data_IF_694396777773
#
_entry.id   IF_694396777773
#
_cell.length_a   1.000
_cell.length_b   1.000
_cell.length_c   1.000
_cell.angle_alpha   90.00
_cell.angle_beta   90.00
_cell.angle_gamma   90.00
#
_symmetry.space_group_name_H-M   'P 1'
#
loop_
_entity.id
_entity.type
_entity.pdbx_description
1 polymer ?
#
# COMPACT_ATOMS: atom_id res chain seq x y z
N UNK A 1 -17.67 -0.41 -3.10
CA UNK A 1 -17.11 0.26 -3.57
C UNK A 1 -15.81 -0.56 -3.98
N UNK A 2 -15.11 -0.47 -4.75
CA UNK A 2 -13.66 -1.49 -5.06
C UNK A 2 -12.69 -0.32 -4.41
N UNK A 3 -11.75 -1.46 -4.34
CA UNK A 3 -10.55 0.15 -4.01
C UNK A 3 -10.27 0.66 -4.99
N UNK A 4 -9.58 1.99 -4.63
CA UNK A 4 -9.06 2.96 -5.64
C UNK A 4 -7.39 2.89 -5.63
N UNK A 5 -6.86 3.40 -6.95
CA UNK A 5 -5.44 3.65 -7.23
C UNK A 5 -5.36 4.75 -7.85
N UNK A 6 -3.97 5.78 -6.72
CA UNK A 6 -4.20 7.57 -7.44
C UNK A 6 -2.53 7.18 -7.94
N UNK A 7 -1.69 8.24 -8.49
CA UNK A 7 -0.86 8.04 -8.16
C UNK A 7 0.01 9.85 -7.94
N UNK A 8 1.26 10.26 -7.70
CA UNK A 8 1.41 11.51 -7.73
C UNK A 8 3.08 11.80 -8.34
N UNK A 9 2.91 12.02 -9.28
CA UNK A 9 4.41 12.20 -10.62
C UNK A 9 4.84 13.68 -9.69
N UNK A 10 5.74 13.76 -9.67
CA UNK A 10 6.48 14.75 -9.07
C UNK A 10 8.44 15.38 -10.24
N UNK A 11 8.02 15.97 -11.43
CA UNK A 11 8.33 16.12 -12.18
C UNK A 11 9.72 16.55 -11.82
N UNK A 12 10.15 17.14 -10.81
CA UNK A 12 10.80 18.15 -10.32
C UNK A 12 12.04 17.06 -9.51
N UNK A 13 11.65 16.18 -8.83
CA UNK A 13 12.04 15.07 -8.03
C UNK A 13 12.57 14.02 -8.56
N UNK A 14 11.98 13.70 -9.91
CA UNK A 14 11.99 12.84 -10.68
C UNK A 14 11.22 12.12 -9.65
N UNK A 15 10.47 11.20 -8.91
CA UNK A 15 9.92 10.76 -8.04
C UNK A 15 8.48 10.57 -8.56
N UNK A 16 8.04 9.23 -7.71
CA UNK A 16 6.94 8.69 -7.86
C UNK A 16 5.91 8.08 -6.66
N UNK A 17 4.88 8.83 -6.25
CA UNK A 17 4.03 8.62 -5.34
C UNK A 17 2.60 7.56 -5.26
N UNK A 18 2.67 6.54 -5.43
CA UNK A 18 1.51 5.26 -5.46
C UNK A 18 0.84 5.70 -3.85
N UNK A 19 -0.80 5.62 -4.15
CA UNK A 19 -1.48 5.32 -3.53
C UNK A 19 -2.46 4.08 -3.45
N UNK A 20 -2.87 3.14 -2.25
CA UNK A 20 -4.08 2.87 -2.18
C UNK A 20 -5.22 2.76 -1.46
N UNK A 21 -6.08 2.48 -1.82
CA UNK A 21 -7.44 3.05 -1.22
C UNK A 21 -8.38 2.39 -1.04
N UNK A 22 -9.06 1.78 -0.02
CA UNK A 22 -10.17 1.21 0.22
C UNK A 22 -11.36 1.86 0.96
N UNK A 23 -12.40 1.90 -0.41
CA UNK A 23 -13.58 2.95 0.25
C UNK A 23 -13.00 4.45 -0.13
N UNK A 24 -13.03 5.12 1.56
CA UNK A 24 -12.28 6.23 1.66
C UNK A 24 -11.10 6.27 2.51
N UNK A 25 -10.37 4.92 2.73
CA UNK A 25 -9.36 5.39 3.37
C UNK A 25 -8.18 4.64 2.61
N UNK A 26 -7.13 5.32 3.07
CA UNK A 26 -6.04 5.17 2.74
C UNK A 26 -5.33 4.25 2.89
N UNK A 27 -4.86 3.34 2.73
CA UNK A 27 -4.33 2.07 3.47
C UNK A 27 -3.31 1.61 3.07
N UNK A 28 -2.58 2.08 2.11
CA UNK A 28 -1.09 1.96 1.68
C UNK A 28 -0.52 3.43 1.17
N UNK A 29 0.41 3.82 1.18
CA UNK A 29 1.27 4.84 0.29
C UNK A 29 2.74 4.26 -0.10
N UNK A 30 3.18 4.24 -1.42
CA UNK A 30 4.73 3.69 -1.96
C UNK A 30 5.19 4.60 -2.67
N UNK A 31 6.71 5.11 -2.32
CA UNK A 31 7.41 6.40 -2.71
C UNK A 31 8.25 5.88 -3.55
N UNK A 32 8.55 5.75 -4.88
CA UNK A 32 10.16 5.38 -5.18
C UNK A 32 10.90 6.72 -5.95
N UNK A 33 11.88 6.38 -5.45
CA UNK A 33 12.49 7.81 -5.22
C UNK A 33 13.78 7.60 -6.74
N UNK A 34 13.77 8.67 -7.59
CA UNK A 34 15.00 8.54 -8.64
C UNK A 34 16.42 8.59 -7.81
N UNK A 35 17.19 7.57 -8.25
CA UNK A 35 18.30 7.23 -7.75
C UNK A 35 19.18 8.33 -7.43
N UNK A 36 19.56 8.84 -8.62
CA UNK A 36 20.33 10.02 -8.77
C UNK A 36 19.91 11.49 -8.55
N UNK A 37 19.17 11.61 -7.73
CA UNK A 37 18.46 13.28 -7.35
C UNK A 37 17.84 13.04 -5.67
N UNK A 38 17.20 12.03 -5.31
CA UNK A 38 16.94 11.74 -4.10
C UNK A 38 17.44 10.84 -3.27
N UNK A 39 17.46 11.71 -2.00
CA UNK A 39 17.95 11.49 -0.69
C UNK A 39 17.61 10.55 0.45
N UNK A 40 15.99 10.20 -0.36
CA UNK A 40 15.10 9.26 0.88
C UNK A 40 15.09 7.81 -0.60
N UNK A 41 15.03 6.59 0.17
CA UNK A 41 15.34 5.30 -0.60
C UNK A 41 13.85 5.09 -0.83
N UNK A 42 13.37 3.82 -1.98
CA UNK A 42 12.32 3.76 -1.52
C UNK A 42 11.97 3.01 -0.84
N UNK A 43 10.53 3.45 -0.26
CA UNK A 43 9.81 2.85 0.37
C UNK A 43 7.95 2.71 0.51
N UNK A 44 7.31 1.81 1.02
CA UNK A 44 5.78 1.30 1.17
C UNK A 44 5.65 1.21 2.91
N UNK A 45 4.55 2.21 3.09
CA UNK A 45 3.79 1.91 4.42
C UNK A 45 2.20 1.57 3.73
N UNK A 46 1.82 0.65 5.29
CA UNK A 46 0.57 0.36 5.12
C UNK A 46 -0.36 0.81 6.24
N UNK A 47 -1.50 1.51 6.13
CA UNK A 47 -2.29 1.83 7.31
C UNK A 47 -3.63 0.70 7.38
N UNK A 48 -3.61 0.29 9.03
CA UNK A 48 -4.69 -0.28 9.31
C UNK A 48 -5.43 0.55 10.45
N UNK A 49 -6.80 0.25 9.98
CA UNK A 49 -8.21 1.58 10.39
C UNK A 49 -8.89 0.69 11.18
N UNK A 50 -9.56 1.30 12.66
CA UNK A 50 -10.47 0.85 13.27
C UNK A 50 -11.76 0.28 12.55
N UNK A 51 -12.71 -0.63 12.62
CA UNK A 51 -13.99 -0.95 11.91
C UNK A 51 -14.63 -0.08 11.53
N UNK A 52 -14.74 0.75 10.45
CA UNK A 52 -15.66 1.63 10.27
C UNK A 52 -15.72 3.07 10.77
N UNK A 53 -14.39 3.23 10.78
CA UNK A 53 -14.03 4.39 11.17
C UNK A 53 -12.55 4.84 10.91
N UNK A 54 -12.15 6.27 11.11
CA UNK A 54 -10.97 7.38 9.90
C UNK A 54 -9.85 6.92 11.05
N UNK A 55 -9.92 6.44 12.25
CA UNK A 55 -9.21 6.44 13.20
C UNK A 55 -8.18 5.29 12.81
N UNK A 56 -7.12 5.65 13.02
CA UNK A 56 -5.89 4.24 11.97
C UNK A 56 -5.28 3.63 13.14
N UNK A 57 -5.21 2.36 13.93
CA UNK A 57 -4.55 1.62 14.81
C UNK A 57 -3.40 1.36 14.74
N UNK A 58 -2.92 0.87 13.02
CA UNK A 58 -1.66 0.44 13.33
C UNK A 58 -1.35 1.23 11.72
N UNK A 59 0.13 1.55 11.71
CA UNK A 59 1.03 1.42 10.67
C UNK A 59 2.07 1.00 10.89
N UNK A 60 2.47 0.57 9.34
CA UNK A 60 3.68 -0.30 9.05
C UNK A 60 4.51 -0.01 8.09
N UNK A 61 6.11 0.21 7.95
CA UNK A 61 6.78 0.14 6.53
C UNK A 61 7.76 -0.83 6.48
N UNK A 62 7.72 -1.35 5.40
CA UNK A 62 8.84 -1.45 4.50
C UNK A 62 9.85 -1.09 3.14
N UNK A 63 10.64 -1.27 3.38
CA UNK A 63 11.85 -0.91 2.07
C UNK A 63 12.07 -1.16 0.89
N UNK A 64 11.51 -0.67 -0.06
CA UNK A 64 11.06 -0.78 -1.65
C UNK A 64 9.47 -0.61 -1.88
N UNK A 65 9.31 -0.82 -3.23
CA UNK A 65 7.89 -0.09 -3.96
C UNK A 65 6.95 -1.13 -3.82
N UNK A 66 6.18 -1.01 -4.24
CA UNK A 66 4.70 -1.91 -4.21
C UNK A 66 4.97 -2.37 -5.52
N UNK A 67 4.62 -3.76 -5.38
CA UNK A 67 4.85 -4.72 -6.67
C UNK A 67 3.14 -4.62 -6.59
N UNK A 68 2.50 -4.18 -7.74
CA UNK A 68 1.00 -4.19 -8.21
C UNK A 68 0.85 -5.80 -8.85
N UNK A 69 -0.40 -6.01 -8.26
CA UNK A 69 -1.04 -7.26 -10.04
C UNK A 69 -1.19 -6.29 -10.71
N UNK A 70 -0.59 -6.69 -11.98
CA UNK A 70 -0.55 -6.21 -13.51
C UNK A 70 -3.10 -6.48 -13.79
N UNK A 71 -3.64 -4.94 -14.14
CA UNK A 71 -4.99 -5.26 -14.18
C UNK A 71 -5.51 -6.06 -15.16
N UNK A 72 -5.96 -7.12 -14.59
CA UNK A 72 -6.90 -7.81 -16.54
C UNK A 72 -7.52 -7.43 -17.15
N UNK A 73 -7.06 -7.54 -18.32
CA UNK A 73 -7.93 -6.96 -19.79
C UNK A 73 -8.97 -8.42 -19.40
N UNK A 74 -9.94 -8.43 -18.88
CA UNK A 74 -11.09 -9.44 -19.38
C UNK A 74 -11.95 -9.58 -20.76
N UNK A 75 -11.71 -8.46 -21.45
CA UNK A 75 -12.17 -8.36 -22.82
C UNK A 75 -12.07 -9.60 -23.95
N UNK A 76 -10.62 -9.83 -23.59
CA UNK A 76 -10.21 -10.60 -24.45
C UNK A 76 -10.81 -12.26 -24.50
N UNK A 77 -11.48 -12.33 -22.84
CA UNK A 77 -12.30 -13.52 -22.90
C UNK A 77 -13.86 -13.47 -23.85
N UNK A 78 -13.90 -12.89 -24.28
CA UNK A 78 -14.68 -12.29 -25.34
C UNK A 78 -15.28 -14.00 -26.45
N UNK A 79 -13.71 -13.89 -26.57
CA UNK A 79 -13.38 -14.64 -27.90
C UNK A 79 -12.89 -15.82 -27.85
N UNK A 80 -12.20 -15.93 -26.20
CA UNK A 80 -11.70 -16.63 -25.86
C UNK A 80 -11.94 -17.86 -24.95
N UNK A 81 -11.93 -18.90 -24.20
CA UNK A 81 -12.14 -19.32 -23.19
C UNK A 81 -11.66 -18.79 -22.16
N UNK A 82 -12.30 -18.73 -20.59
CA UNK A 82 -11.39 -18.08 -20.00
C UNK A 82 -10.89 -18.92 -19.17
N UNK A 83 -9.27 -18.58 -18.46
CA UNK A 83 -8.37 -19.62 -17.78
C UNK A 83 -8.04 -19.05 -16.59
N UNK A 84 -8.57 -19.67 -15.35
CA UNK A 84 -7.86 -19.40 -14.32
C UNK A 84 -6.67 -19.10 -14.05
N UNK A 85 -5.71 -20.09 -14.83
CA UNK A 85 -4.53 -20.09 -14.65
C UNK A 85 -3.38 -19.05 -15.29
N UNK A 86 -4.02 -18.18 -16.38
CA UNK A 86 -3.49 -17.10 -16.73
C UNK A 86 -4.15 -16.16 -16.56
N UNK A 87 -5.23 -15.97 -15.38
CA UNK A 87 -5.71 -14.62 -14.65
C UNK A 87 -4.90 -14.01 -14.13
N UNK A 88 -3.96 -12.72 -14.03
CA UNK A 88 -2.76 -12.19 -12.77
C UNK A 88 -3.87 -12.21 -11.93
N UNK A 89 -4.98 -12.31 -11.10
CA UNK A 89 -5.51 -11.89 -9.85
C UNK A 89 -5.52 -13.50 -9.41
N UNK A 90 -5.56 -14.47 -10.12
CA UNK A 90 -5.40 -15.71 -9.21
C UNK A 90 -3.70 -16.52 -9.08
N UNK A 91 -2.92 -15.97 -10.16
CA UNK A 91 -1.30 -16.18 -9.34
C UNK A 91 -0.92 -15.94 -8.53
N UNK A 92 -0.26 -16.98 -7.53
CA UNK A 92 0.37 -16.87 -5.85
C UNK A 92 1.24 -16.40 -5.94
N UNK A 93 2.36 -15.91 -7.55
CA UNK A 93 3.20 -15.45 -7.64
C UNK A 93 3.67 -13.87 -6.68
N UNK A 94 2.98 -13.00 -6.86
CA UNK A 94 2.61 -11.94 -6.05
C UNK A 94 2.83 -12.58 -4.67
N UNK A 95 2.31 -13.25 -3.65
CA UNK A 95 2.04 -13.59 -2.78
C UNK A 95 2.83 -14.49 -1.75
N UNK A 96 4.24 -15.22 -2.76
CA UNK A 96 4.95 -15.74 -2.24
C UNK A 96 6.26 -14.57 -1.76
N UNK A 97 6.50 -13.70 -2.71
CA UNK A 97 6.71 -12.32 -2.66
C UNK A 97 6.49 -11.54 -1.42
N UNK A 98 6.33 -11.60 -0.53
CA UNK A 98 5.91 -10.97 0.74
C UNK A 98 7.23 -9.69 1.36
N UNK A 99 7.11 -8.72 0.94
CA UNK A 99 8.09 -7.93 1.48
C UNK A 99 8.45 -8.02 3.48
N UNK A 100 9.64 -7.99 3.54
CA UNK A 100 9.11 -8.23 5.40
C UNK A 100 9.16 -7.21 5.69
N UNK A 101 8.65 -6.88 6.90
CA UNK A 101 8.77 -5.82 7.58
C UNK A 101 9.55 -5.06 8.53
N UNK A 102 10.24 -4.28 7.99
CA UNK A 102 10.65 -3.51 8.39
C UNK A 102 10.17 -2.75 9.97
N UNK A 103 9.31 -2.33 10.00
CA UNK A 103 9.10 -2.15 11.16
C UNK A 103 7.64 -1.59 11.62
N UNK A 104 6.66 -1.57 12.81
CA UNK A 104 5.26 -1.51 13.21
C UNK A 104 5.08 -0.16 13.98
N UNK A 105 4.31 0.78 13.99
CA UNK A 105 4.27 1.58 14.90
C UNK A 105 2.45 1.80 15.14
N UNK A 106 2.02 1.45 16.28
CA UNK A 106 0.81 1.36 17.17
C UNK A 106 0.42 2.97 17.48
N UNK A 107 -1.38 3.35 17.01
CA UNK A 107 -1.50 4.66 17.40
C UNK A 107 -2.16 4.52 18.76
N UNK A 108 -2.07 5.04 19.52
CA UNK A 108 -2.63 5.59 20.92
C UNK A 108 -3.51 6.63 20.89
N UNK A 109 -5.18 6.38 21.06
CA UNK A 109 -6.59 7.38 21.45
C UNK A 109 -6.35 7.77 22.58
N UNK A 110 -6.94 8.72 23.16
CA UNK A 110 -8.11 8.99 24.13
C UNK A 110 -9.22 8.59 24.17
N UNK A 111 -9.98 8.73 25.12
CA UNK A 111 -11.65 8.58 24.87
C UNK A 111 -12.51 9.06 24.21
N UNK A 112 -11.77 10.30 23.67
CA UNK A 112 -12.67 11.32 22.88
C UNK A 112 -12.15 11.27 20.98
N UNK A 113 -10.44 10.29 20.70
CA UNK A 113 -10.47 9.87 20.03
C UNK A 113 -9.21 10.90 19.37
N UNK A 114 -8.88 11.65 20.28
CA UNK A 114 -7.76 12.42 19.84
C UNK A 114 -6.29 11.65 20.03
N UNK A 115 -5.20 11.76 18.63
CA UNK A 115 -4.22 10.98 19.20
C UNK A 115 -3.11 11.20 20.07
N UNK A 116 -3.02 10.71 20.83
CA UNK A 116 -1.86 10.82 21.59
C UNK A 116 -0.11 10.90 21.50
N UNK A 117 -0.34 9.24 21.46
CA UNK A 117 1.20 9.01 21.01
C UNK A 117 1.33 7.78 20.02
N UNK A 118 2.80 7.55 20.10
CA UNK A 118 2.90 6.22 18.63
C UNK A 118 3.87 5.79 19.64
N UNK A 119 3.44 4.00 19.28
CA UNK A 119 4.67 3.72 19.85
C UNK A 119 5.06 2.09 19.09
N UNK A 120 6.18 1.78 19.43
CA UNK A 120 7.11 1.00 18.59
C UNK A 120 6.76 -0.34 18.78
N UNK A 121 6.78 -1.67 18.43
CA UNK A 121 6.94 -2.89 18.61
C UNK A 121 7.07 -3.43 19.80
N UNK A 122 7.89 -2.47 20.75
CA UNK A 122 8.43 -3.02 21.65
C UNK A 122 7.40 -1.86 23.21
N UNK A 123 6.77 -1.28 22.08
CA UNK A 123 5.77 -0.06 23.20
C UNK A 123 6.38 0.86 24.02
N UNK A 124 7.56 0.96 23.09
CA UNK A 124 8.38 2.85 23.48
C UNK A 124 8.08 4.00 22.68
#
# INVERSE_FOLDING_TARGET
MFGRRLFKNNANENSLTLFGWDGDLMIWESYQANQTQSKQQDYTKHYVYEPNSFVPLLQTDYAGFIKLIETPDYRQFQNVPYSIYKDPVWKTETRKNKAELERVAFYHYDQVGTPQTLSNELGD
#
